data_IF_588926421899
#
_entry.id   IF_588926421899
#
_cell.length_a   1.000
_cell.length_b   1.000
_cell.length_c   1.000
_cell.angle_alpha   90.00
_cell.angle_beta   90.00
_cell.angle_gamma   90.00
#
_symmetry.space_group_name_H-M   'P 1'
#
loop_
_entity.id
_entity.type
_entity.pdbx_description
1 polymer ?
#
# COMPACT_ATOMS: atom_id res chain seq x y z
N UNK A 1 -11.70 7.79 -3.83
CA UNK A 1 -10.82 6.84 -3.49
C UNK A 1 -10.02 6.17 -4.71
N UNK A 2 -8.88 6.23 -4.36
CA UNK A 2 -7.85 5.70 -4.93
C UNK A 2 -7.72 4.02 -4.63
N UNK A 3 -7.32 3.08 -5.57
CA UNK A 3 -7.49 1.63 -5.48
C UNK A 3 -6.33 0.83 -6.63
N UNK A 4 -5.89 -0.30 -6.15
CA UNK A 4 -5.22 -1.16 -6.73
C UNK A 4 -6.80 -2.16 -7.19
N UNK A 5 -6.68 -3.16 -8.02
CA UNK A 5 -8.18 -3.97 -8.54
C UNK A 5 -8.64 -4.54 -7.11
N UNK A 6 -7.93 -6.06 -7.23
CA UNK A 6 -8.00 -6.96 -6.32
C UNK A 6 -6.95 -6.94 -5.40
N UNK A 7 -7.22 -5.59 -4.45
CA UNK A 7 -6.46 -5.80 -3.07
C UNK A 7 -6.98 -6.06 -2.19
N UNK A 8 -6.29 -6.73 -1.02
CA UNK A 8 -6.75 -6.68 0.33
C UNK A 8 -7.08 -5.28 1.02
N UNK A 9 -6.20 -4.14 0.12
CA UNK A 9 -6.68 -2.78 0.99
C UNK A 9 -7.33 -1.90 0.78
N UNK A 10 -8.19 -2.81 -0.66
CA UNK A 10 -9.25 -2.10 -0.99
C UNK A 10 -10.83 -2.52 -0.27
N UNK A 11 -10.49 -3.65 -0.75
CA UNK A 11 -11.60 -4.95 -0.17
C UNK A 11 -11.56 -4.06 1.44
N UNK A 12 -10.66 -4.02 2.34
CA UNK A 12 -10.70 -3.60 4.28
C UNK A 12 -10.93 -1.85 4.30
N UNK A 13 -10.94 -1.24 3.04
CA UNK A 13 -11.31 0.19 2.83
C UNK A 13 -12.75 0.52 2.29
N UNK A 14 -13.45 -0.66 1.46
CA UNK A 14 -14.46 -0.11 1.36
C UNK A 14 -15.59 -0.54 2.19
N UNK A 15 -15.50 -2.23 2.84
CA UNK A 15 -15.64 -2.20 4.06
C UNK A 15 -15.76 -1.89 5.14
N UNK A 16 -14.66 -0.81 5.52
CA UNK A 16 -15.11 0.12 6.68
C UNK A 16 -15.74 1.55 5.90
N UNK A 17 -15.58 2.11 4.82
CA UNK A 17 -16.33 2.97 4.25
C UNK A 17 -18.20 2.91 4.23
N UNK A 18 -18.73 1.41 4.00
CA UNK A 18 -19.47 1.06 4.18
C UNK A 18 -20.30 0.96 5.37
N UNK A 19 -19.28 0.21 6.06
CA UNK A 19 -19.90 0.36 7.67
C UNK A 19 -20.05 1.42 8.27
N UNK A 20 -19.42 2.77 8.07
CA UNK A 20 -19.40 3.77 8.35
C UNK A 20 -20.79 4.67 7.66
N UNK A 21 -21.17 4.00 6.86
CA UNK A 21 -22.44 4.85 5.65
C UNK A 21 -21.82 6.02 5.54
N UNK A 22 -20.43 6.41 4.92
CA UNK A 22 -19.95 7.08 4.11
C UNK A 22 -20.34 7.44 2.81
N UNK A 23 -21.00 8.82 2.30
CA UNK A 23 -20.89 8.73 0.93
C UNK A 23 -19.55 8.45 0.34
N UNK A 24 -18.98 7.17 -0.34
CA UNK A 24 -17.60 7.33 -1.61
C UNK A 24 -18.05 7.19 -2.93
N UNK A 25 -17.22 7.34 -3.30
CA UNK A 25 -16.57 6.79 -4.82
C UNK A 25 -14.97 6.26 -5.13
N UNK A 26 -15.26 5.61 -6.37
CA UNK A 26 -13.61 5.17 -7.09
C UNK A 26 -13.47 6.22 -7.72
N UNK A 27 -12.31 6.96 -7.90
CA UNK A 27 -12.24 8.05 -8.47
C UNK A 27 -10.99 7.87 -9.84
N UNK A 28 -10.39 6.53 -9.41
CA UNK A 28 -9.24 6.01 -10.37
C UNK A 28 -8.88 4.24 -9.46
N UNK A 29 -8.69 3.56 -10.44
CA UNK A 29 -8.53 2.10 -10.27
C UNK A 29 -7.28 1.61 -11.07
N UNK A 30 -6.38 0.72 -10.79
CA UNK A 30 -5.38 0.44 -11.60
C UNK A 30 -4.37 -0.90 -10.98
N UNK A 31 -4.04 -1.73 -11.50
CA UNK A 31 -3.31 -2.52 -10.87
C UNK A 31 -2.01 -2.08 -10.65
N UNK A 32 -1.09 -1.20 -11.59
CA UNK A 32 -0.06 -0.32 -11.59
C UNK A 32 0.06 0.25 -10.53
N UNK A 33 1.08 0.03 -9.10
CA UNK A 33 1.43 0.59 -8.39
C UNK A 33 1.78 2.14 -8.52
N UNK A 34 2.26 2.46 -9.47
CA UNK A 34 3.06 3.77 -9.85
C UNK A 34 1.86 4.43 -10.63
N UNK A 35 1.24 4.10 -10.95
CA UNK A 35 -0.04 4.75 -11.86
C UNK A 35 -0.96 5.46 -10.58
N UNK A 36 -0.99 4.39 -9.49
CA UNK A 36 -1.97 4.49 -8.09
C UNK A 36 -1.05 5.94 -7.40
N UNK A 37 0.30 5.96 -7.09
CA UNK A 37 1.03 7.09 -6.83
C UNK A 37 0.83 8.62 -7.58
N UNK A 38 0.83 8.59 -8.98
CA UNK A 38 0.93 9.24 -9.90
C UNK A 38 -0.68 9.76 -9.33
N UNK A 39 -1.87 8.93 -9.78
CA UNK A 39 -3.08 9.60 -9.32
C UNK A 39 -3.56 10.27 -7.92
N UNK A 40 -3.08 9.29 -7.39
CA UNK A 40 -2.80 10.03 -5.40
C UNK A 40 -2.12 11.69 -5.42
N UNK A 41 -1.12 11.78 -6.14
CA UNK A 41 -0.29 12.51 -6.12
C UNK A 41 -0.72 13.88 -6.71
N UNK A 42 -1.50 13.77 -7.60
CA UNK A 42 -2.57 14.67 -8.92
C UNK A 42 -3.76 14.86 -8.20
N UNK A 43 -4.48 14.60 -6.86
CA UNK A 43 -5.35 15.07 -6.14
C UNK A 43 -6.68 14.40 -6.52
N UNK A 44 -6.31 13.06 -7.03
CA UNK A 44 -7.75 12.31 -7.40
C UNK A 44 -8.41 11.82 -6.20
N UNK A 45 -7.86 11.72 -4.99
CA UNK A 45 -8.18 11.38 -3.94
C UNK A 45 -7.19 10.36 -2.67
N UNK A 46 -8.11 9.75 -1.85
CA UNK A 46 -7.03 9.12 -0.94
C UNK A 46 -7.06 7.80 -0.92
N UNK A 47 -6.57 6.54 -0.83
CA UNK A 47 -6.20 5.05 -0.64
C UNK A 47 -5.78 4.68 0.41
N UNK A 48 -6.32 3.73 1.18
CA UNK A 48 -5.72 2.80 2.14
C UNK A 48 -4.56 1.63 1.54
N UNK A 49 -3.59 1.89 2.29
CA UNK A 49 -2.31 1.22 2.23
C UNK A 49 -1.56 1.14 3.61
N UNK A 50 -0.57 -0.04 3.50
CA UNK A 50 -0.04 -0.68 4.72
C UNK A 50 0.97 0.86 4.91
N UNK A 51 1.49 1.02 6.10
CA UNK A 51 2.44 1.97 5.97
C UNK A 51 3.97 2.08 5.21
N UNK A 52 4.04 1.04 5.45
CA UNK A 52 5.20 0.22 4.32
C UNK A 52 4.90 0.64 2.79
N UNK A 53 4.36 1.19 2.58
CA UNK A 53 4.17 1.57 1.12
C UNK A 53 3.73 3.16 1.12
N UNK A 54 3.53 3.82 2.28
CA UNK A 54 3.55 5.27 2.48
C UNK A 54 5.25 5.96 2.44
N UNK A 55 5.88 6.26 1.05
CA UNK A 55 6.90 6.45 0.63
C UNK A 55 6.77 7.69 0.97
N UNK A 56 8.07 8.49 0.88
CA UNK A 56 7.93 10.07 1.19
C UNK A 56 7.78 10.79 0.10
N UNK A 57 6.93 10.55 -1.26
CA UNK A 57 6.14 11.20 -1.91
C UNK A 57 4.35 10.98 -1.18
N UNK A 58 4.19 10.36 -0.09
CA UNK A 58 2.45 10.26 -0.16
C UNK A 58 2.31 11.11 1.84
N UNK A 59 1.38 11.45 2.46
CA UNK A 59 1.54 11.47 3.18
C UNK A 59 -0.03 10.98 3.80
N UNK A 60 -0.11 10.83 5.21
CA UNK A 60 -0.59 9.99 5.43
C UNK A 60 -2.68 10.71 5.85
N UNK A 61 -3.61 10.60 5.85
CA UNK A 61 -4.73 11.59 5.44
C UNK A 61 -5.10 12.13 6.57
N UNK A 62 -5.44 13.42 6.86
CA UNK A 62 -5.49 14.09 7.89
C UNK A 62 -6.63 13.72 8.24
N UNK A 63 -6.49 13.82 10.02
CA UNK A 63 -7.86 14.02 10.65
C UNK A 63 -8.86 14.29 10.36
N UNK A 64 -9.13 15.33 9.69
CA UNK A 64 -10.36 16.14 9.27
C UNK A 64 -11.05 15.37 8.09
N UNK A 65 -10.05 14.47 7.72
CA UNK A 65 -10.92 13.95 6.40
C UNK A 65 -11.78 13.13 7.11
N UNK A 66 -11.80 12.72 8.16
CA UNK A 66 -12.98 11.81 8.94
C UNK A 66 -13.38 10.37 8.54
N UNK A 67 -12.17 9.88 8.30
CA UNK A 67 -11.82 8.46 7.45
C UNK A 67 -12.06 7.43 8.43
N UNK A 68 -13.12 6.25 8.17
CA UNK A 68 -13.16 5.57 9.14
C UNK A 68 -11.81 4.64 9.57
N UNK A 69 -11.60 3.94 10.74
CA UNK A 69 -10.80 3.43 11.14
C UNK A 69 -10.19 2.16 10.00
N UNK A 70 -9.65 1.52 9.57
CA UNK A 70 -9.28 0.08 8.94
C UNK A 70 -8.70 -0.73 10.00
N UNK A 71 -9.09 -2.04 9.41
CA UNK A 71 -9.55 -3.26 10.47
C UNK A 71 -7.63 -3.56 10.92
N UNK A 72 -7.23 -4.02 11.79
CA UNK A 72 -5.83 -4.35 11.59
C UNK A 72 -5.41 -5.37 10.36
N UNK A 73 -4.46 -5.31 9.69
CA UNK A 73 -3.96 -6.28 9.10
C UNK A 73 -3.06 -6.71 8.60
N UNK A 74 -2.07 -8.72 8.96
CA UNK A 74 -1.06 -8.56 8.88
C UNK A 74 -0.64 -9.10 7.58
N UNK A 75 0.51 -8.32 7.31
CA UNK A 75 1.34 -8.93 6.09
C UNK A 75 2.45 -10.02 6.12
N UNK A 76 2.65 -11.24 5.35
CA UNK A 76 2.85 -12.42 6.07
C UNK A 76 4.06 -12.57 4.29
N UNK A 77 5.82 -12.50 4.52
CA UNK A 77 6.14 -13.34 3.44
C UNK A 77 6.16 -14.72 3.60
N UNK A 78 5.79 -15.20 1.77
CA UNK A 78 5.63 -16.46 2.00
C UNK A 78 6.76 -17.07 0.85
N UNK A 79 7.87 -17.37 1.57
CA UNK A 79 9.56 -18.09 1.27
C UNK A 79 8.97 -19.43 0.60
N UNK A 80 9.35 -19.51 -0.69
CA UNK A 80 9.16 -21.58 -0.79
C UNK A 80 10.83 -22.08 -0.56
N UNK A 81 10.60 -22.79 0.33
CA UNK A 81 11.21 -23.09 1.36
C UNK A 81 11.64 -23.47 3.12
N UNK A 82 12.41 -23.77 4.20
CA UNK A 82 11.68 -23.86 5.14
C UNK A 82 11.54 -22.64 5.94
N UNK A 83 10.13 -23.00 6.52
CA UNK A 83 9.72 -21.40 6.93
C UNK A 83 10.35 -20.99 8.34
N UNK A 84 11.13 -19.78 8.22
CA UNK A 84 12.03 -19.71 9.28
C UNK A 84 10.66 -18.41 10.01
N UNK A 85 10.45 -18.54 11.13
CA UNK A 85 9.96 -17.90 11.90
C UNK A 85 10.45 -16.75 12.44
N UNK A 86 10.91 -15.48 11.70
CA UNK A 86 11.86 -14.57 12.36
C UNK A 86 11.14 -13.06 11.86
N UNK A 87 11.27 -12.15 13.09
CA UNK A 87 11.08 -10.98 12.68
C UNK A 87 12.14 -10.11 11.34
N UNK A 88 10.84 -9.64 10.59
CA UNK A 88 11.96 -8.68 9.28
C UNK A 88 12.51 -7.84 9.76
N UNK A 89 13.55 -7.99 10.11
CA UNK A 89 14.64 -7.06 10.02
C UNK A 89 14.70 -6.61 9.23
N UNK A 90 14.61 -5.31 8.51
CA UNK A 90 14.94 -5.04 7.11
C UNK A 90 16.50 -4.85 7.23
N UNK A 91 17.31 -4.93 6.40
CA UNK A 91 18.77 -4.95 5.98
C UNK A 91 18.89 -3.84 5.26
N UNK A 92 17.80 -3.14 5.07
CA UNK A 92 18.09 -2.12 4.39
C UNK A 92 17.22 -0.56 4.95
N UNK A 93 17.33 0.49 4.52
CA UNK A 93 16.21 1.37 5.17
C UNK A 93 15.01 1.47 4.51
N UNK A 94 14.03 0.63 4.59
CA UNK A 94 12.28 1.24 4.30
C UNK A 94 12.71 2.65 3.76
N UNK A 95 12.44 2.85 2.49
CA UNK A 95 11.82 4.03 1.76
C UNK A 95 13.08 5.28 0.75
N UNK A 96 14.58 3.91 1.04
CA UNK A 96 15.36 4.30 -0.11
C UNK A 96 15.09 3.61 -1.98
N UNK A 97 15.92 4.01 -2.76
CA UNK A 97 15.71 2.82 -3.70
C UNK A 97 17.04 1.66 -3.59
N UNK A 98 16.20 0.84 -3.93
CA UNK A 98 16.57 -0.65 -3.41
C UNK A 98 18.10 -0.91 -4.15
N UNK A 99 18.97 -2.05 -4.08
CA UNK A 99 19.97 -1.85 -5.09
C UNK A 99 19.88 -2.13 -6.11
N UNK A 100 19.60 -1.57 -6.91
CA UNK A 100 19.97 -2.70 -8.75
C UNK A 100 20.30 -3.92 -8.48
N UNK A 101 19.90 -4.82 -9.19
CA UNK A 101 20.30 -6.24 -9.25
C UNK A 101 21.63 -5.94 -10.16
N UNK A 102 22.20 -6.37 -9.77
CA UNK A 102 23.70 -6.30 -10.81
C UNK A 102 23.65 -7.22 -11.54
N UNK A 103 23.79 -7.10 -12.85
CA UNK A 103 23.61 -7.78 -13.84
C UNK A 103 24.93 -9.20 -13.61
N UNK A 104 24.96 -9.79 -13.94
CA UNK A 104 25.57 -11.19 -13.81
C UNK A 104 26.12 -11.19 -15.54
N UNK A 105 27.54 -10.26 -15.25
CA UNK A 105 28.06 -11.24 -16.34
C UNK A 105 28.70 -12.22 -16.16
N UNK A 106 28.50 -13.11 -17.15
CA UNK A 106 28.80 -14.26 -17.48
C UNK A 106 30.24 -14.79 -17.51
N UNK A 107 30.97 -15.57 -17.17
CA UNK A 107 32.28 -16.26 -17.31
C UNK A 107 32.24 -17.95 -17.23
#
# INVERSE_FOLDING_TARGET
MVFSGDSITRSAAIAALNAADRQWRIAFSSESLLSLVVALRSGFGVSAQTSMLAGPELEAAPRAAELPLLQETEVVVLVRGRTRRGRLEPSWPIGAAGPSAGTRAAD
#
